data_IF_799997930748
#
_entry.id   IF_799997930748
#
_cell.length_a   1.000
_cell.length_b   1.000
_cell.length_c   1.000
_cell.angle_alpha   90.00
_cell.angle_beta   90.00
_cell.angle_gamma   90.00
#
_symmetry.space_group_name_H-M   'P 1'
#
loop_
_entity.id
_entity.type
_entity.pdbx_description
1 polymer ?
#
# COMPACT_ATOMS: atom_id res chain seq x y z
N UNK A 1 20.26 -11.92 -5.87
CA UNK A 1 19.00 -10.98 -5.45
C UNK A 1 18.35 -11.62 -5.17
N UNK A 2 17.40 -11.39 -3.61
CA UNK A 2 16.37 -11.99 -3.58
C UNK A 2 15.07 -10.67 -4.05
N UNK A 3 14.25 -11.27 -4.68
CA UNK A 3 13.47 -10.46 -5.58
C UNK A 3 11.69 -10.75 -5.29
N UNK A 4 11.85 -11.18 -3.86
CA UNK A 4 10.19 -11.30 -3.17
C UNK A 4 10.00 -9.99 -3.01
N UNK A 5 8.63 -9.86 -3.11
CA UNK A 5 7.99 -8.43 -2.68
C UNK A 5 6.97 -9.31 -1.76
N UNK A 6 6.94 -8.01 -0.43
CA UNK A 6 6.69 -8.03 0.74
C UNK A 6 5.35 -7.73 0.24
N UNK A 7 4.10 -8.95 0.76
CA UNK A 7 2.51 -8.85 0.52
C UNK A 7 1.99 -8.23 1.41
N UNK A 8 1.12 -7.46 1.41
CA UNK A 8 0.16 -7.03 3.06
C UNK A 8 -1.01 -6.79 1.51
N UNK A 9 -2.22 -6.76 2.51
CA UNK A 9 -3.73 -6.91 2.20
C UNK A 9 -4.52 -6.00 3.02
N UNK A 10 -5.54 -5.29 2.57
CA UNK A 10 -7.33 -4.99 3.37
C UNK A 10 -7.99 -6.22 3.34
N UNK A 11 -7.50 -6.97 4.46
CA UNK A 11 -8.49 -7.47 5.21
C UNK A 11 -9.39 -7.88 6.33
N UNK A 12 -11.04 -7.86 6.01
CA UNK A 12 -11.65 -7.71 6.93
C UNK A 12 -11.73 -8.53 8.56
N UNK A 13 -11.78 -7.35 9.27
CA UNK A 13 -12.04 -7.94 10.69
C UNK A 13 -11.70 -9.16 11.14
N UNK A 14 -13.14 -10.00 10.56
CA UNK A 14 -13.22 -11.39 11.21
C UNK A 14 -12.01 -12.45 9.94
N UNK A 15 -11.43 -11.89 9.14
CA UNK A 15 -11.04 -12.76 8.76
C UNK A 15 -9.12 -12.40 8.56
N UNK A 16 -8.93 -11.77 9.33
CA UNK A 16 -7.61 -11.30 9.68
C UNK A 16 -6.48 -12.49 10.41
N UNK A 17 -7.07 -13.27 10.95
CA UNK A 17 -6.28 -14.40 11.86
C UNK A 17 -6.34 -15.52 10.54
N UNK A 18 -7.69 -15.46 9.59
CA UNK A 18 -7.33 -16.86 8.97
C UNK A 18 -6.73 -16.54 7.70
N UNK A 19 -6.52 -15.29 7.22
CA UNK A 19 -5.67 -15.02 5.92
C UNK A 19 -4.96 -14.01 6.38
N UNK A 20 -4.76 -13.88 7.18
CA UNK A 20 -3.39 -13.14 7.62
C UNK A 20 -1.90 -13.70 7.35
N UNK A 21 -2.04 -15.12 7.08
CA UNK A 21 -1.02 -16.15 6.91
C UNK A 21 -0.17 -16.06 5.68
N UNK A 22 -0.99 -15.14 4.34
CA UNK A 22 -0.70 -14.47 3.10
C UNK A 22 -0.38 -13.29 3.10
N UNK A 23 0.15 -12.72 3.97
CA UNK A 23 1.06 -11.58 4.32
C UNK A 23 2.17 -11.59 4.89
N UNK A 24 2.78 -11.22 4.62
CA UNK A 24 4.41 -10.50 4.85
C UNK A 24 4.82 -9.26 5.95
N UNK A 25 3.84 -8.28 5.53
CA UNK A 25 3.13 -7.29 6.13
C UNK A 25 2.13 -7.41 6.51
N UNK A 26 1.24 -6.77 7.93
CA UNK A 26 -0.05 -6.23 8.38
C UNK A 26 -0.30 -4.90 7.62
N UNK A 27 -1.31 -4.87 6.68
CA UNK A 27 -2.11 -3.69 6.08
C UNK A 27 -2.91 -3.10 7.14
N UNK A 28 -3.10 -2.06 7.72
CA UNK A 28 -3.77 -1.54 8.43
C UNK A 28 -4.52 0.23 8.16
N UNK A 29 -5.83 0.45 8.27
CA UNK A 29 -6.22 2.11 8.03
C UNK A 29 -7.04 2.18 9.44
N UNK A 30 -6.31 3.94 9.54
CA UNK A 30 -6.02 4.38 10.44
C UNK A 30 -7.78 4.66 10.93
N UNK A 31 -8.63 4.93 10.14
CA UNK A 31 -10.06 5.44 10.62
C UNK A 31 -10.72 4.42 10.95
N UNK A 32 -10.37 3.07 10.45
CA UNK A 32 -10.74 1.73 11.33
C UNK A 32 -9.79 1.33 12.23
N UNK A 33 -8.58 1.45 12.35
CA UNK A 33 -8.54 1.40 13.89
C UNK A 33 -9.03 2.45 14.49
N UNK A 34 -9.97 3.52 14.51
CA UNK A 34 -10.18 4.45 15.61
C UNK A 34 -11.34 4.37 15.79
N UNK A 35 -12.34 3.44 14.81
CA UNK A 35 -13.70 2.83 14.79
C UNK A 35 -14.30 1.56 15.21
N UNK A 36 -13.27 0.90 15.15
CA UNK A 36 -13.41 -1.06 15.62
C UNK A 36 -12.31 -1.02 16.38
N UNK A 37 -12.33 -1.34 17.79
CA UNK A 37 -11.95 -1.68 18.54
C UNK A 37 -11.25 -3.39 18.96
N UNK A 38 -11.93 -4.13 17.93
CA UNK A 38 -11.27 -5.76 17.40
C UNK A 38 -10.44 -5.55 16.60
N UNK A 39 -10.81 -4.75 15.37
CA UNK A 39 -9.75 -4.36 14.34
C UNK A 39 -8.65 -3.71 14.69
N UNK A 40 -8.43 -2.71 15.77
CA UNK A 40 -7.36 -2.24 16.36
C UNK A 40 -6.72 -3.36 17.40
N UNK A 41 -7.50 -4.28 18.33
CA UNK A 41 -6.51 -5.54 19.16
C UNK A 41 -5.82 -5.79 18.07
N UNK A 42 -6.24 -6.66 17.01
CA UNK A 42 -5.50 -7.36 15.91
C UNK A 42 -4.50 -6.92 15.66
N UNK A 43 -4.75 -5.94 15.46
CA UNK A 43 -2.84 -5.40 14.50
C UNK A 43 -2.58 -4.91 15.50
N UNK A 44 -2.50 -4.39 17.18
CA UNK A 44 -1.52 -4.61 17.98
C UNK A 44 -0.94 -6.10 18.22
N UNK A 45 -1.97 -6.99 18.60
CA UNK A 45 -1.63 -8.42 18.39
C UNK A 45 -0.62 -8.91 17.66
N UNK A 46 -0.46 -8.15 16.12
CA UNK A 46 0.68 -8.50 15.07
C UNK A 46 1.84 -7.87 15.36
N UNK A 47 1.72 -6.35 15.91
CA UNK A 47 3.11 -6.18 16.31
C UNK A 47 3.82 -6.50 17.46
N UNK A 48 3.29 -6.83 18.63
CA UNK A 48 3.34 -7.53 19.71
C UNK A 48 4.20 -8.64 19.64
N UNK A 49 3.24 -9.36 17.92
CA UNK A 49 4.02 -10.76 17.79
C UNK A 49 5.31 -10.45 16.86
N UNK A 50 5.44 -9.22 16.94
CA UNK A 50 6.50 -9.18 16.24
C UNK A 50 6.63 -8.93 14.69
N UNK A 51 5.31 -8.97 14.00
CA UNK A 51 4.82 -8.48 12.39
C UNK A 51 5.48 -7.28 12.57
N UNK A 52 5.98 -6.80 11.17
CA UNK A 52 5.74 -5.49 10.64
C UNK A 52 4.34 -4.74 10.65
N UNK A 53 3.90 -3.56 10.35
CA UNK A 53 2.33 -3.12 9.98
C UNK A 53 2.46 -2.06 9.49
N UNK A 54 2.12 -1.76 8.44
CA UNK A 54 1.90 -0.33 7.52
C UNK A 54 0.35 -0.23 7.31
N UNK A 55 0.39 0.81 8.35
CA UNK A 55 -1.08 1.64 8.41
C UNK A 55 -0.97 2.89 7.59
N UNK A 56 -2.35 2.92 6.84
CA UNK A 56 -2.48 4.10 5.76
C UNK A 56 -3.37 4.78 6.63
N UNK A 57 -2.94 5.80 5.98
CA UNK A 57 -3.63 7.32 6.44
C UNK A 57 -5.46 7.39 6.36
N UNK A 58 -5.95 6.42 5.60
CA UNK A 58 -7.73 6.60 5.32
C UNK A 58 -7.81 7.39 4.21
N UNK A 59 -6.70 8.41 3.67
CA UNK A 59 -6.95 9.59 2.77
C UNK A 59 -8.24 9.23 1.69
N UNK A 60 -8.08 8.15 0.70
CA UNK A 60 -8.85 7.22 -0.11
C UNK A 60 -10.66 7.03 0.43
N UNK A 61 -10.06 6.12 1.19
CA UNK A 61 -11.26 6.16 2.35
C UNK A 61 -12.53 6.99 2.60
N UNK A 62 -11.76 7.89 3.19
CA UNK A 62 -12.44 9.68 3.73
C UNK A 62 -12.75 10.67 2.67
N UNK A 63 -12.06 10.02 1.51
CA UNK A 63 -12.08 11.67 0.24
C UNK A 63 -10.87 12.67 0.24
N UNK A 64 -10.16 12.23 1.27
CA UNK A 64 -9.35 13.86 1.56
C UNK A 64 -8.02 13.10 2.55
N UNK A 65 -7.33 14.27 2.91
CA UNK A 65 -6.33 14.20 4.26
C UNK A 65 -6.82 13.98 5.30
N UNK A 66 -6.38 13.66 6.08
CA UNK A 66 -6.93 12.83 7.67
C UNK A 66 -5.84 13.70 8.23
N UNK A 67 -6.53 14.56 9.58
CA UNK A 67 -5.87 15.01 10.25
C UNK A 67 -4.94 14.37 11.40
N UNK A 68 -3.78 15.14 11.46
CA UNK A 68 -2.28 14.35 11.62
C UNK A 68 -2.65 13.79 13.04
N UNK A 69 -3.71 14.38 14.40
CA UNK A 69 -3.50 14.07 15.42
C UNK A 69 -4.45 12.56 15.48
N UNK A 70 -5.24 12.73 14.56
CA UNK A 70 -6.57 11.03 14.48
C UNK A 70 -5.17 10.04 13.73
N UNK A 71 -4.42 9.93 13.30
CA UNK A 71 -3.34 9.51 12.88
C UNK A 71 -2.53 9.20 13.44
N UNK A 72 -2.39 10.27 14.29
CA UNK A 72 -1.81 9.84 16.06
C UNK A 72 -1.98 9.52 16.91
N UNK A 73 -2.97 9.35 17.04
CA UNK A 73 -4.35 8.33 18.07
C UNK A 73 -4.46 7.05 17.50
N UNK A 74 -4.25 7.02 15.70
CA UNK A 74 -4.68 5.60 15.62
C UNK A 74 -3.23 4.64 16.09
N UNK A 75 -1.98 5.19 15.59
CA UNK A 75 -0.77 4.36 15.99
C UNK A 75 -0.52 4.47 17.49
N UNK A 76 -1.05 5.11 18.32
CA UNK A 76 -1.02 5.22 19.77
C UNK A 76 -1.86 4.14 20.59
N UNK A 77 -3.04 3.93 19.46
CA UNK A 77 -4.27 2.49 19.84
C UNK A 77 -3.56 1.40 19.56
N UNK A 78 -3.17 0.82 18.45
CA UNK A 78 -2.13 -0.21 18.19
C UNK A 78 -0.66 -0.45 18.65
N UNK A 79 0.14 0.24 19.02
CA UNK A 79 1.25 0.33 19.40
C UNK A 79 1.35 0.07 21.21
N UNK A 80 0.21 0.44 21.66
CA UNK A 80 0.00 0.03 22.87
C UNK A 80 1.01 0.95 23.65
N UNK A 81 1.59 2.06 23.82
CA UNK A 81 2.71 2.70 24.34
C UNK A 81 4.18 1.96 24.25
N UNK A 82 4.23 0.51 23.33
CA UNK A 82 5.58 -0.02 23.43
C UNK A 82 5.62 0.51 22.04
N UNK A 83 7.07 1.00 22.38
CA UNK A 83 8.01 1.40 21.02
C UNK A 83 7.87 0.03 20.33
N UNK A 84 6.84 -0.06 19.31
CA UNK A 84 7.56 -1.75 18.46
C UNK A 84 7.84 -0.80 17.44
N UNK A 85 9.35 -1.38 16.90
CA UNK A 85 9.98 -0.60 15.55
C UNK A 85 8.95 -1.32 14.17
N UNK A 86 8.38 -2.53 14.72
CA UNK A 86 7.33 -2.98 13.76
C UNK A 86 5.97 -1.63 12.84
N UNK A 87 6.06 -1.03 13.69
CA UNK A 87 4.84 0.16 12.89
C UNK A 87 5.69 1.20 11.94
N UNK A 88 4.66 0.91 10.61
CA UNK A 88 5.33 2.00 9.37
C UNK A 88 3.91 3.11 9.40
N UNK A 89 4.29 4.01 9.44
CA UNK A 89 2.99 5.31 8.90
C UNK A 89 3.06 5.79 7.52
N UNK A 90 1.95 5.33 7.06
CA UNK A 90 1.78 6.27 5.59
C UNK A 90 1.43 7.46 5.90
N UNK A 91 2.04 8.45 5.56
CA UNK A 91 2.11 10.52 5.89
C UNK A 91 1.06 10.84 5.52
N UNK A 92 0.24 11.80 5.65
CA UNK A 92 -0.41 12.38 5.12
C UNK A 92 -0.24 13.05 3.94
N UNK A 93 -0.84 12.85 2.36
CA UNK A 93 -0.81 12.87 1.02
C UNK A 93 -1.97 14.02 0.78
N UNK A 94 -1.73 14.57 -0.76
CA UNK A 94 -2.38 15.33 -1.39
C UNK A 94 -2.86 14.59 -2.68
N UNK A 95 -3.28 13.91 -3.21
CA UNK A 95 -3.50 13.49 -5.03
C UNK A 95 -3.08 14.75 -5.75
N UNK A 96 -1.94 14.61 -6.58
CA UNK A 96 -1.44 15.20 -7.97
C UNK A 96 -1.24 16.38 -7.31
N UNK A 97 -1.16 16.46 -6.06
CA UNK A 97 -0.41 18.25 -5.46
C UNK A 97 0.88 17.83 -4.44
N UNK A 98 1.82 17.90 -4.96
CA UNK A 98 3.36 17.90 -4.61
C UNK A 98 3.53 19.24 -3.47
N UNK A 99 3.64 20.10 -3.61
CA UNK A 99 3.59 20.81 -2.47
C UNK A 99 2.62 20.65 -1.27
N UNK A 100 1.66 20.62 -1.49
CA UNK A 100 1.13 20.23 -0.36
C UNK A 100 1.58 18.91 0.41
N UNK A 101 1.48 18.08 -0.44
CA UNK A 101 1.96 16.42 0.02
C UNK A 101 3.67 16.56 0.83
N UNK A 102 4.52 17.08 0.54
CA UNK A 102 5.53 17.50 0.97
C UNK A 102 5.29 18.42 2.52
N UNK A 103 4.52 19.48 2.35
CA UNK A 103 4.39 20.36 3.45
C UNK A 103 3.69 19.19 4.77
N UNK A 104 2.73 18.70 4.33
CA UNK A 104 2.14 17.63 5.30
C UNK A 104 2.76 16.86 5.53
N UNK A 105 3.41 15.89 4.55
CA UNK A 105 4.80 14.96 5.45
C UNK A 105 5.77 15.46 6.27
N UNK A 106 6.22 16.63 6.34
CA UNK A 106 7.41 17.58 6.79
C UNK A 106 6.68 17.79 8.27
N UNK A 107 5.70 18.15 8.22
CA UNK A 107 4.53 18.77 9.60
C UNK A 107 4.15 17.41 10.68
N UNK A 108 3.54 16.52 9.82
CA UNK A 108 3.47 15.09 10.22
C UNK A 108 4.64 14.75 10.88
N UNK A 109 6.22 14.27 9.94
CA UNK A 109 7.01 14.06 10.87
C UNK A 109 7.77 14.74 11.91
N UNK A 110 7.70 15.98 11.71
CA UNK A 110 8.01 17.12 12.89
C UNK A 110 7.49 16.72 14.10
N UNK A 111 5.73 16.51 13.80
CA UNK A 111 4.77 16.55 14.89
C UNK A 111 5.58 15.26 16.02
N UNK A 112 5.56 14.01 14.87
CA UNK A 112 5.72 12.78 15.41
C UNK A 112 6.94 12.82 16.07
N UNK A 113 8.42 13.43 15.59
CA UNK A 113 9.25 13.56 16.49
C UNK A 113 9.27 14.24 17.74
N UNK A 114 8.26 14.91 18.19
CA UNK A 114 7.69 15.70 19.18
C UNK A 114 6.96 14.55 20.15
N UNK A 115 7.02 13.48 20.18
CA UNK A 115 6.14 12.38 20.97
C UNK A 115 6.70 11.83 21.12
N UNK A 116 6.17 11.07 22.35
CA UNK A 116 7.32 10.10 23.17
C UNK A 116 6.85 8.31 22.33
N UNK A 117 6.28 8.22 21.60
CA UNK A 117 5.96 7.32 20.51
C UNK A 117 7.03 6.97 19.53
N UNK A 118 7.65 8.29 19.39
CA UNK A 118 8.44 8.58 18.06
C UNK A 118 9.36 7.33 17.92
N UNK A 119 10.25 7.29 18.34
CA UNK A 119 11.58 7.09 18.37
C UNK A 119 11.85 5.36 17.79
N UNK A 120 10.82 5.03 17.73
CA UNK A 120 10.45 3.33 16.27
C UNK A 120 9.66 3.31 15.86
N UNK A 121 8.76 4.27 15.24
CA UNK A 121 7.63 4.29 13.98
C UNK A 121 8.31 5.26 12.79
N UNK A 122 8.61 4.34 12.22
CA UNK A 122 8.46 4.85 10.61
C UNK A 122 7.75 5.51 9.79
N UNK A 123 8.22 6.46 9.36
CA UNK A 123 7.31 7.18 8.18
C UNK A 123 7.62 6.77 7.14
N UNK A 124 6.26 6.54 6.24
CA UNK A 124 6.41 6.61 4.91
C UNK A 124 5.62 7.61 4.05
N UNK A 125 6.86 7.94 3.03
CA UNK A 125 6.27 9.27 2.40
C UNK A 125 5.81 8.78 0.78
N UNK A 126 4.52 9.67 0.73
CA UNK A 126 3.92 9.45 -0.54
C UNK A 126 4.12 10.14 -1.81
N UNK A 127 4.71 9.86 -3.00
CA UNK A 127 4.84 10.29 -4.21
C UNK A 127 3.51 11.07 -4.49
N UNK A 128 3.46 12.36 -4.43
CA UNK A 128 2.70 13.17 -5.49
C UNK A 128 3.16 14.03 -6.40
N UNK A 129 2.16 14.67 -7.35
CA UNK A 129 2.10 15.35 -8.65
C UNK A 129 1.40 15.18 -9.48
N UNK A 130 1.14 16.42 -10.64
CA UNK A 130 0.32 16.74 -11.14
C UNK A 130 1.18 16.05 -12.54
N UNK A 131 2.06 16.09 -12.70
CA UNK A 131 2.85 14.85 -13.73
C UNK A 131 4.38 14.71 -13.13
N UNK A 132 4.98 13.54 -14.46
CA UNK A 132 6.03 12.55 -14.08
C UNK A 132 7.54 13.91 -13.39
N UNK A 133 7.34 14.87 -14.04
CA UNK A 133 8.71 15.38 -13.27
C UNK A 133 8.64 16.03 -12.31
N UNK A 134 7.11 16.25 -11.65
CA UNK A 134 6.84 17.10 -10.25
C UNK A 134 6.60 15.77 -9.78
N UNK A 135 6.24 14.84 -10.13
CA UNK A 135 6.27 12.82 -9.16
C UNK A 135 7.93 12.78 -9.04
N UNK A 136 8.82 13.14 -10.03
CA UNK A 136 9.81 12.82 -9.77
C UNK A 136 11.01 14.06 -8.68
N UNK A 137 10.90 15.16 -8.75
CA UNK A 137 10.58 16.13 -7.51
C UNK A 137 10.58 15.57 -6.26
N UNK A 138 9.10 15.27 -6.07
CA UNK A 138 8.61 14.86 -5.08
C UNK A 138 9.76 13.56 -4.28
N UNK A 139 9.55 12.51 -5.40
CA UNK A 139 10.38 11.80 -4.47
C UNK A 139 11.86 12.10 -4.23
N UNK A 140 12.60 12.72 -5.52
CA UNK A 140 13.95 13.16 -4.91
C UNK A 140 14.05 14.00 -3.51
N UNK A 141 13.04 14.67 -3.87
CA UNK A 141 12.74 15.55 -2.07
C UNK A 141 12.97 14.75 -0.75
N UNK A 142 11.78 13.77 -0.94
CA UNK A 142 12.13 12.42 0.05
C UNK A 142 13.12 12.28 0.34
N UNK A 143 14.23 11.44 -0.73
CA UNK A 143 15.15 10.93 -0.47
C UNK A 143 16.44 11.91 -0.22
N UNK A 144 16.43 12.69 -0.46
CA UNK A 144 17.49 13.84 0.11
C UNK A 144 17.00 14.91 1.85
N UNK A 145 15.85 14.05 1.80
CA UNK A 145 15.26 14.31 3.49
C UNK A 145 15.33 13.11 4.61
N UNK A 146 16.00 12.01 4.14
CA UNK A 146 16.33 10.94 4.78
C UNK A 146 14.91 9.61 4.84
N UNK A 147 14.31 9.85 4.16
CA UNK A 147 12.85 9.03 4.28
C UNK A 147 13.34 7.43 3.17
N UNK A 148 13.20 6.42 4.55
CA UNK A 148 13.43 4.98 4.73
C UNK A 148 12.59 4.32 4.06
N UNK A 149 11.00 4.93 3.72
CA UNK A 149 10.34 4.26 2.98
C UNK A 149 9.63 5.28 2.00
N UNK A 150 9.06 5.10 1.08
CA UNK A 150 8.89 6.14 -0.08
C UNK A 150 7.44 5.13 -0.97
N UNK A 151 6.26 5.43 -0.97
CA UNK A 151 4.81 4.68 -1.25
C UNK A 151 4.79 5.54 -2.61
N UNK A 152 4.36 4.87 -3.61
CA UNK A 152 4.47 5.26 -4.86
C UNK A 152 2.53 4.64 -5.13
N UNK A 153 1.86 6.04 -5.36
CA UNK A 153 0.66 5.43 -5.75
C UNK A 153 -0.26 5.08 -6.96
N UNK A 154 -1.00 3.94 -7.21
CA UNK A 154 -1.14 3.58 -7.94
C UNK A 154 -2.11 4.66 -8.97
N UNK A 155 -2.54 5.70 -8.85
CA UNK A 155 -2.79 6.81 -9.20
C UNK A 155 -1.92 7.39 -10.58
N UNK A 156 -0.55 6.65 -10.77
CA UNK A 156 0.41 7.08 -11.41
C UNK A 156 0.79 5.66 -12.23
N UNK A 157 0.84 6.24 -14.06
CA UNK A 157 2.20 5.45 -14.27
C UNK A 157 3.22 5.22 -13.93
N UNK A 158 2.74 4.16 -12.87
CA UNK A 158 4.50 3.39 -11.76
C UNK A 158 5.34 3.28 -13.02
N UNK A 159 5.37 2.48 -13.83
CA UNK A 159 6.21 2.29 -15.25
C UNK A 159 7.08 3.42 -15.82
N UNK A 160 6.43 4.46 -16.01
CA UNK A 160 6.99 5.62 -16.60
C UNK A 160 7.72 5.99 -15.65
N UNK A 161 7.70 6.08 -14.52
CA UNK A 161 8.06 6.98 -13.32
C UNK A 161 9.23 6.24 -13.07
N UNK A 162 9.09 4.88 -12.72
CA UNK A 162 10.27 4.26 -12.64
C UNK A 162 11.25 4.33 -13.80
N UNK A 163 10.79 4.04 -15.06
CA UNK A 163 12.04 4.35 -15.70
C UNK A 163 12.43 5.64 -16.29
N UNK A 164 12.20 6.53 -15.65
CA UNK A 164 12.55 8.31 -15.50
C UNK A 164 14.24 7.57 -14.15
N UNK A 165 14.17 6.65 -13.74
CA UNK A 165 15.72 6.69 -13.02
C UNK A 165 15.83 7.47 -11.90
N UNK A 166 14.74 7.96 -11.02
CA UNK A 166 15.07 8.90 -10.13
C UNK A 166 16.62 8.02 -9.03
N UNK A 167 17.01 8.79 -8.49
CA UNK A 167 17.90 8.28 -7.32
C UNK A 167 17.41 7.44 -6.83
N UNK A 168 17.37 5.73 -7.48
CA UNK A 168 16.98 4.80 -6.30
C UNK A 168 18.26 4.44 -5.26
N UNK A 169 18.01 4.63 -4.23
CA UNK A 169 19.09 4.36 -3.08
C UNK A 169 18.61 3.05 -2.44
N UNK A 170 19.57 1.95 -2.67
CA UNK A 170 19.56 0.70 -2.36
C UNK A 170 18.85 0.33 -0.84
N UNK A 171 18.80 1.74 -0.18
CA UNK A 171 18.10 1.25 1.38
C UNK A 171 16.76 1.92 1.40
N UNK A 172 16.23 2.79 0.41
CA UNK A 172 14.78 2.79 0.63
C UNK A 172 14.31 1.67 -0.12
N UNK A 173 13.48 1.39 1.08
CA UNK A 173 11.89 0.76 0.67
C UNK A 173 10.77 1.05 -0.33
N UNK A 174 10.22 0.73 -0.65
CA UNK A 174 9.41 0.85 -2.04
C UNK A 174 7.90 0.45 -1.57
N UNK A 175 6.75 0.79 -1.07
CA UNK A 175 5.79 0.42 -1.31
C UNK A 175 4.56 0.80 -2.09
N UNK A 176 4.23 0.00 -3.21
CA UNK A 176 3.06 -0.10 -4.01
C UNK A 176 1.27 0.19 -3.35
N UNK A 177 1.74 1.43 -3.27
CA UNK A 177 -0.15 1.54 -2.84
C UNK A 177 -1.51 0.93 -3.95
N UNK A 178 -1.71 0.14 -3.34
CA UNK A 178 -2.90 -0.93 -4.08
C UNK A 178 -2.19 -1.65 -5.26
N UNK A 179 -1.99 -2.66 -5.61
CA UNK A 179 -2.29 -3.39 -7.05
C UNK A 179 -2.91 -3.17 -7.89
N UNK A 180 -2.60 -2.92 -8.79
CA UNK A 180 -3.45 -2.82 -10.34
C UNK A 180 -3.89 -4.14 -10.82
N UNK A 181 -2.96 -5.37 -10.77
CA UNK A 181 -3.26 -6.93 -11.12
C UNK A 181 -2.16 -7.31 -10.91
N UNK A 182 -2.06 -8.91 -11.73
CA UNK A 182 -0.87 -9.80 -11.41
C UNK A 182 0.14 -9.46 -12.12
N UNK A 183 -0.10 -8.57 -13.24
CA UNK A 183 0.54 -8.45 -14.53
C UNK A 183 1.34 -7.26 -13.80
N UNK A 184 1.37 -6.42 -13.07
CA UNK A 184 1.62 -5.22 -12.13
C UNK A 184 3.14 -5.64 -11.43
N UNK A 185 2.70 -6.78 -10.92
CA UNK A 185 3.62 -7.96 -10.09
C UNK A 185 4.81 -8.63 -11.19
N UNK A 186 4.18 -9.19 -12.67
CA UNK A 186 4.83 -10.16 -12.74
C UNK A 186 6.16 -8.64 -13.70
N UNK A 187 5.49 -7.90 -14.02
CA UNK A 187 6.64 -6.38 -14.89
C UNK A 187 7.38 -6.17 -13.69
N UNK A 188 6.90 -5.92 -12.18
CA UNK A 188 7.91 -5.20 -11.25
C UNK A 188 9.12 -6.31 -11.29
N UNK A 189 8.80 -7.31 -11.56
CA UNK A 189 9.96 -8.70 -11.40
C UNK A 189 10.91 -8.87 -12.73
N UNK A 190 10.01 -8.62 -13.69
CA UNK A 190 10.58 -8.54 -15.05
C UNK A 190 12.01 -7.48 -15.35
N UNK A 191 11.34 -6.35 -14.69
CA UNK A 191 12.46 -5.18 -15.25
C UNK A 191 13.43 -4.69 -14.49
N UNK A 192 13.78 -5.72 -13.19
CA UNK A 192 14.51 -5.06 -12.27
C UNK A 192 15.06 -3.99 -11.62
N UNK A 193 14.35 -3.32 -12.00
CA UNK A 193 13.66 -1.48 -11.77
C UNK A 193 13.13 -1.00 -10.23
N UNK A 194 13.01 -2.36 -9.68
CA UNK A 194 12.47 -2.05 -8.26
C UNK A 194 13.92 -2.70 -7.54
N UNK A 195 13.83 -1.57 -6.50
CA UNK A 195 15.51 -1.92 -5.47
C UNK A 195 14.24 -3.43 -4.84
N UNK A 196 15.28 -4.40 -4.08
CA UNK A 196 15.47 -5.76 -3.62
C UNK A 196 14.65 -5.85 -2.16
N UNK A 197 13.95 -4.47 -2.26
CA UNK A 197 13.05 -4.36 -0.84
C UNK A 197 11.57 -3.56 -1.42
N UNK A 198 10.88 -3.96 -1.96
CA UNK A 198 9.75 -3.64 -2.63
C UNK A 198 8.58 -4.38 -1.54
N UNK A 199 7.48 -4.03 -1.25
CA UNK A 199 6.46 -4.23 -0.90
C UNK A 199 5.11 -3.93 -1.64
N UNK A 200 4.01 -4.33 -1.19
CA UNK A 200 2.79 -4.04 -2.25
C UNK A 200 1.40 -4.40 -1.24
N UNK A 201 0.08 -3.57 -1.35
CA UNK A 201 -1.00 -3.65 -0.50
C UNK A 201 -2.02 -3.67 -1.71
N UNK A 202 -2.77 -4.24 -1.47
CA UNK A 202 -4.30 -4.68 -2.06
C UNK A 202 -5.11 -5.39 -1.25
N UNK A 203 -6.82 -4.79 -1.73
CA UNK A 203 -7.85 -5.56 -1.66
C UNK A 203 -8.31 -6.14 -2.60
N UNK A 204 -7.72 -6.41 -3.63
CA UNK A 204 -7.76 -7.15 -5.00
C UNK A 204 -8.59 -8.33 -4.57
N UNK A 205 -8.00 -9.45 -4.07
CA UNK A 205 -8.29 -10.75 -3.73
C UNK A 205 -9.90 -10.80 -3.06
N UNK A 206 -10.64 -9.91 -2.12
CA UNK A 206 -11.21 -9.72 -1.36
C UNK A 206 -12.29 -9.24 -2.46
N UNK A 207 -12.45 -8.38 -3.17
CA UNK A 207 -13.18 -7.84 -4.21
C UNK A 207 -13.66 -8.77 -5.63
N UNK A 208 -12.25 -9.65 -5.88
CA UNK A 208 -12.72 -10.60 -6.63
C UNK A 208 -13.66 -11.78 -6.59
N UNK A 209 -13.63 -12.29 -4.81
CA UNK A 209 -14.25 -13.59 -4.10
C UNK A 209 -15.49 -12.69 -4.16
N UNK A 210 -15.95 -11.55 -3.53
CA UNK A 210 -17.04 -10.70 -3.90
C UNK A 210 -18.10 -10.56 -5.58
N UNK A 211 -17.31 -10.48 -6.00
CA UNK A 211 -17.55 -10.30 -7.63
C UNK A 211 -18.23 -12.11 -8.30
N UNK A 212 -17.47 -13.39 -7.37
CA UNK A 212 -17.27 -14.62 -8.05
C UNK A 212 -16.18 -14.61 -9.04
N UNK A 213 -15.63 -13.68 -8.48
CA UNK A 213 -14.50 -13.83 -10.32
C UNK A 213 -13.08 -14.48 -9.32
N UNK A 214 -11.90 -15.14 -10.00
CA UNK A 214 -10.57 -15.40 -9.69
C UNK A 214 -10.00 -14.02 -10.03
N UNK A 215 -8.84 -13.92 -9.30
CA UNK A 215 -7.72 -12.96 -9.32
C UNK A 215 -7.94 -12.54 -10.29
N UNK A 216 -7.24 -13.59 -11.48
CA UNK A 216 -6.63 -13.20 -13.01
C UNK A 216 -7.85 -12.89 -13.76
N UNK A 217 -9.40 -12.47 -13.27
CA UNK A 217 -10.48 -12.70 -13.97
C UNK A 217 -10.64 -11.20 -13.82
N UNK A 218 -10.02 -10.70 -12.67
CA UNK A 218 -10.77 -8.89 -11.90
C UNK A 218 -10.26 -8.13 -11.97
N UNK A 219 -10.81 -7.73 -12.98
CA UNK A 219 -10.34 -5.50 -13.88
C UNK A 219 -10.36 -5.36 -12.38
N UNK A 220 -9.88 -4.09 -12.33
CA UNK A 220 -10.04 -3.05 -11.11
C UNK A 220 -11.10 -2.55 -10.97
N UNK A 221 -11.44 -2.45 -9.91
CA UNK A 221 -12.81 -1.88 -9.67
C UNK A 221 -13.52 -2.22 -8.37
N UNK A 222 -15.38 -2.41 -8.51
CA UNK A 222 -16.02 -3.05 -7.57
C UNK A 222 -16.55 -2.64 -6.33
N UNK A 223 -16.09 -1.28 -6.30
CA UNK A 223 -17.15 -0.49 -5.45
C UNK A 223 -16.01 -0.32 -3.82
N UNK A 224 -16.20 0.19 -3.26
CA UNK A 224 -15.63 0.45 -2.45
C UNK A 224 -15.76 -0.54 -1.01
N UNK A 225 -14.76 -1.11 -0.41
CA UNK A 225 -15.01 -2.12 0.78
C UNK A 225 -14.75 -1.10 2.04
N UNK A 226 -15.56 -2.13 3.15
CA UNK A 226 -14.57 -1.79 4.62
C UNK A 226 -14.38 -3.18 5.60
N UNK A 227 -14.19 -2.98 6.46
CA UNK A 227 -13.27 -3.66 7.65
C UNK A 227 -14.60 -5.01 7.73
N UNK A 228 -15.52 -4.40 7.75
CA UNK A 228 -16.97 -5.22 8.03
C UNK A 228 -17.51 -6.76 7.17
N UNK A 229 -16.70 -6.82 6.19
CA UNK A 229 -17.32 -7.10 4.88
C UNK A 229 -17.70 -8.97 5.28
N UNK A 230 -18.78 -9.45 5.33
CA UNK A 230 -18.73 -10.60 5.85
C UNK A 230 -19.41 -11.73 4.23
N UNK A 231 -19.03 -12.87 4.32
CA UNK A 231 -18.43 -13.18 3.13
C UNK A 231 -19.47 -14.51 3.38
N UNK A 232 -20.30 -15.52 2.24
CA UNK A 232 -20.31 -16.40 2.14
C UNK A 232 -19.11 -17.68 2.25
N UNK A 233 -19.76 -19.22 2.00
CA UNK A 233 -19.08 -19.86 2.13
C UNK A 233 -17.99 -19.98 0.55
N UNK A 234 -18.77 -19.86 -0.63
CA UNK A 234 -18.10 -19.96 -1.91
C UNK A 234 -17.24 -18.59 -1.87
N UNK A 235 -17.73 -17.46 -1.76
CA UNK A 235 -16.90 -16.20 -1.40
C UNK A 235 -15.60 -16.68 -0.86
N UNK A 236 -15.46 -16.84 0.41
CA UNK A 236 -14.69 -17.32 1.41
C UNK A 236 -13.87 -18.41 0.72
N UNK A 237 -13.89 -19.37 0.24
CA UNK A 237 -13.24 -20.19 -0.50
C UNK A 237 -12.99 -20.48 -1.47
N UNK A 238 -13.16 -19.08 -2.74
CA UNK A 238 -12.48 -18.08 -3.72
C UNK A 238 -12.07 -16.99 -3.10
N UNK A 239 -12.06 -16.43 -1.50
CA UNK A 239 -11.00 -15.39 -1.68
C UNK A 239 -9.39 -16.24 -0.90
N UNK A 240 -10.00 -17.58 -0.61
CA UNK A 240 -8.54 -18.19 -0.18
C UNK A 240 -7.81 -18.40 -1.54
N UNK A 241 -8.58 -19.00 -2.50
CA UNK A 241 -7.62 -19.08 -3.69
C UNK A 241 -7.35 -17.86 -4.06
N UNK A 242 -7.72 -16.68 -4.35
CA UNK A 242 -7.33 -15.93 -4.45
C UNK A 242 -5.90 -14.89 -3.55
N UNK A 243 -6.03 -15.13 -2.10
CA UNK A 243 -5.21 -14.72 -1.30
C UNK A 243 -4.00 -15.99 -1.93
N UNK A 244 -3.93 -16.41 -1.64
CA UNK A 244 -2.82 -17.65 -1.98
C UNK A 244 -2.24 -17.60 -3.56
N UNK A 245 -3.11 -16.90 -4.54
CA UNK A 245 -2.35 -16.88 -6.30
C UNK A 245 -1.51 -15.81 -5.73
N UNK A 246 -2.23 -14.59 -5.33
CA UNK A 246 -1.35 -13.58 -5.03
C UNK A 246 -0.43 -13.37 -4.25
N UNK A 247 -0.01 -14.12 -3.47
CA UNK A 247 0.99 -14.67 -2.39
C UNK A 247 2.06 -15.42 -3.21
N UNK A 248 1.76 -16.37 -4.08
CA UNK A 248 2.57 -16.98 -5.07
C UNK A 248 3.41 -15.77 -5.98
N UNK A 249 2.25 -15.58 -6.48
CA UNK A 249 3.07 -14.16 -7.43
C UNK A 249 3.84 -12.86 -6.90
N UNK A 250 3.48 -12.86 -5.99
CA UNK A 250 4.54 -11.80 -5.06
C UNK A 250 5.81 -12.78 -4.48
N UNK A 251 6.36 -14.08 -4.50
CA UNK A 251 7.04 -15.01 -3.88
C UNK A 251 8.03 -15.81 -5.45
N UNK A 252 7.07 -16.35 -6.15
CA UNK A 252 7.93 -17.27 -7.00
C UNK A 252 8.59 -16.79 -8.67
N UNK A 253 9.99 -16.89 -8.07
CA UNK A 253 10.66 -16.15 -9.42
C UNK A 253 10.28 -16.61 -10.66
N UNK A 254 10.18 -15.91 -11.80
CA UNK A 254 9.84 -15.97 -12.71
C UNK A 254 10.48 -15.43 -13.92
N UNK A 255 10.87 -16.25 -14.95
CA UNK A 255 12.48 -16.01 -15.23
C UNK A 255 12.00 -14.65 -16.57
N UNK A 256 12.90 -13.79 -17.22
CA UNK A 256 13.01 -13.00 -18.27
C UNK A 256 11.94 -13.24 -19.22
N UNK A 257 12.35 -14.02 -19.91
CA UNK A 257 11.65 -15.03 -21.34
C UNK A 257 10.65 -15.22 -21.14
N UNK A 258 9.82 -15.21 -20.14
CA UNK A 258 8.69 -15.67 -20.23
C UNK A 258 7.74 -14.62 -19.76
N UNK A 259 8.03 -13.13 -19.94
CA UNK A 259 7.65 -12.30 -19.86
C UNK A 259 7.27 -11.45 -21.51
N UNK A 260 7.85 -12.03 -22.28
CA UNK A 260 7.67 -11.28 -23.78
C UNK A 260 6.49 -10.66 -24.72
N UNK A 261 5.59 -11.66 -24.52
CA UNK A 261 4.27 -11.22 -25.72
C UNK A 261 3.08 -10.58 -24.96
N UNK A 262 2.98 -9.71 -23.67
CA UNK A 262 2.20 -9.17 -23.04
C UNK A 262 1.82 -7.36 -23.29
N UNK A 263 3.15 -6.55 -24.14
CA UNK A 263 2.84 -5.41 -24.53
C UNK A 263 2.12 -5.02 -25.84
N UNK A 264 1.49 -5.76 -26.33
CA UNK A 264 0.29 -5.38 -27.32
C UNK A 264 -1.09 -4.53 -26.55
N UNK A 265 -1.31 -4.01 -25.54
CA UNK A 265 -2.42 -3.72 -24.95
C UNK A 265 -2.05 -2.24 -24.83
N UNK A 266 -2.37 -1.15 -25.31
CA UNK A 266 -2.67 0.56 -25.88
C UNK A 266 -2.27 0.60 -24.27
N UNK A 267 -1.06 2.05 -23.81
CA UNK A 267 -0.95 2.57 -22.77
C UNK A 267 -2.68 3.14 -22.52
N UNK A 268 -3.35 3.26 -23.40
CA UNK A 268 -4.83 4.52 -23.22
C UNK A 268 -5.53 3.86 -21.83
N UNK A 269 -5.33 2.48 -21.29
CA UNK A 269 -6.12 2.52 -20.35
C UNK A 269 -5.42 3.27 -18.92
N UNK A 270 -4.30 3.85 -18.09
CA UNK A 270 -4.32 4.88 -17.76
C UNK A 270 -4.79 6.40 -17.53
N UNK A 271 -5.58 6.55 -19.02
CA UNK A 271 -6.41 7.70 -18.89
C UNK A 271 -7.68 8.30 -18.08
N UNK A 272 -7.99 6.87 -17.73
CA UNK A 272 -9.12 6.68 -16.77
C UNK A 272 -9.55 7.12 -15.21
N UNK A 273 -8.09 7.45 -14.83
CA UNK A 273 -7.99 7.89 -13.06
C UNK A 273 -8.07 9.48 -13.48
N UNK A 274 -8.27 9.89 -14.14
CA UNK A 274 -9.09 11.51 -14.16
C UNK A 274 -10.52 11.21 -14.40
N UNK A 275 -11.44 10.33 -14.44
CA UNK A 275 -12.56 9.99 -14.33
C UNK A 275 -13.20 10.41 -12.86
N UNK A 276 -12.33 10.41 -11.53
CA UNK A 276 -13.24 10.76 -10.49
C UNK A 276 -13.52 12.27 -10.17
N UNK A 277 -14.15 12.37 -10.80
CA UNK A 277 -15.09 13.98 -10.62
C UNK A 277 -16.30 14.08 -10.41
N UNK A 278 -16.70 12.64 -10.76
CA UNK A 278 -18.29 12.25 -10.99
C UNK A 278 -18.45 10.85 -9.61
N UNK A 279 -18.30 10.69 -8.20
CA UNK A 279 -18.94 10.40 -7.34
C UNK A 279 -18.84 11.37 -5.99
N UNK A 280 -19.33 12.37 -6.16
CA UNK A 280 -19.54 13.14 -4.18
C UNK A 280 -20.62 13.16 -4.67
#
# INVERSE_FOLDING_TARGET
MNTEIDLSMEIPTRYIERFGVFEDLGFCIAPYVLSDGEYAYQYSQRLMAGQNVIMDNGAYELGGAIDIKAILEAAERINCGWASPGLIIIAPDHPTDKEATIRSTMEFRDKLAGEAISPTIRIAAVVQGNNPKEQTDCYNYFVRQGFGYICLSFLWDRPKLLSLKPNWHPHIRHHLLGCYGLDEIRWMRAYATLPPNASIDTVKPLKAALAGKYLIDHVRGGGKWNHNIVLDEEQERRYRINCAALYTACHTYISHDECSPIYNRPTDTYSDARGIKEAV
#
